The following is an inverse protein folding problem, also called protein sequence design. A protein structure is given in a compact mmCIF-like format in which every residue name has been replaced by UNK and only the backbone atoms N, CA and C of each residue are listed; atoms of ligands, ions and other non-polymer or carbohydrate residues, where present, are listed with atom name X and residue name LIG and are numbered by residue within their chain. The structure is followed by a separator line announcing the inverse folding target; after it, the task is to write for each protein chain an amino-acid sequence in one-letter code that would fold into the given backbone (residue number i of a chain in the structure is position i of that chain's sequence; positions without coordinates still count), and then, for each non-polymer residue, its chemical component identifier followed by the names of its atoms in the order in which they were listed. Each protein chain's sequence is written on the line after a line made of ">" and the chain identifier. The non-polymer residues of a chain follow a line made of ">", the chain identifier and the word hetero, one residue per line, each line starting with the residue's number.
data_IF_722464488174
#
_entry.id   IF_722464488174
#
_cell.length_a   1.000
_cell.length_b   1.000
_cell.length_c   1.000
_cell.angle_alpha   90.00
_cell.angle_beta   90.00
_cell.angle_gamma   90.00
#
_symmetry.space_group_name_H-M   'P 1'
#
loop_
_entity.id
_entity.type
_entity.pdbx_description
1 polymer ?
#
# COMPACT_ATOMS: atom_id res chain seq x y z
N UNK A 1 20.77 8.85 -8.62
CA UNK A 1 18.85 8.91 -8.73
C UNK A 1 18.48 7.86 -9.62
N UNK A 2 19.20 7.05 -10.67
CA UNK A 2 19.19 6.03 -10.96
C UNK A 2 18.74 4.96 -10.59
N UNK A 3 19.37 4.49 -9.25
CA UNK A 3 18.55 3.40 -8.50
C UNK A 3 17.11 3.37 -7.86
N UNK A 4 17.08 4.59 -7.28
CA UNK A 4 16.30 4.44 -6.84
C UNK A 4 14.38 4.99 -7.72
N UNK A 5 15.07 5.01 -9.13
CA UNK A 5 13.81 5.06 -9.88
C UNK A 5 13.37 3.94 -10.31
N UNK A 6 14.46 2.47 -10.63
CA UNK A 6 14.38 1.34 -10.48
C UNK A 6 13.68 0.84 -9.65
N UNK A 7 14.05 1.04 -8.46
CA UNK A 7 13.08 0.43 -6.78
C UNK A 7 11.75 0.92 -7.27
N UNK A 8 11.53 2.19 -7.47
CA UNK A 8 9.81 2.71 -7.61
C UNK A 8 9.15 1.67 -8.45
N UNK A 9 10.03 2.03 -10.01
CA UNK A 9 9.42 1.23 -11.14
C UNK A 9 9.04 -0.53 -10.87
N UNK A 10 10.03 -0.85 -9.77
CA UNK A 10 10.08 -2.74 -9.22
C UNK A 10 8.19 -2.60 -8.42
N UNK A 11 8.74 -1.24 -7.57
CA UNK A 11 7.07 -1.68 -6.61
C UNK A 11 5.93 -1.28 -7.45
N UNK A 12 6.09 -0.22 -8.07
CA UNK A 12 4.64 0.02 -8.85
C UNK A 12 4.33 -1.26 -9.61
N UNK A 13 5.36 -1.64 -10.32
CA UNK A 13 4.77 -2.99 -11.32
C UNK A 13 4.50 -4.04 -10.48
N UNK A 14 5.13 -4.21 -9.09
CA UNK A 14 4.44 -5.82 -8.25
C UNK A 14 3.22 -5.47 -7.65
N UNK A 15 3.18 -3.95 -7.16
CA UNK A 15 2.04 -4.13 -6.21
C UNK A 15 1.09 -2.89 -6.27
N UNK A 16 1.54 -2.35 -7.79
CA UNK A 16 0.14 -1.04 -8.21
C UNK A 16 -0.54 -0.30 -6.82
N UNK A 17 0.63 -0.09 -6.24
CA UNK A 17 0.42 0.92 -4.84
C UNK A 17 -1.20 2.19 -5.75
N UNK A 18 -2.05 1.91 -4.65
CA UNK A 18 -3.00 3.79 -5.00
C UNK A 18 -2.35 4.83 -5.37
N UNK A 19 -1.37 5.13 -4.02
CA UNK A 19 -0.46 6.39 -3.87
C UNK A 19 1.02 5.70 -4.14
N UNK A 20 1.54 6.71 -4.64
CA UNK A 20 2.99 6.56 -4.53
C UNK A 20 3.88 6.56 -3.38
N UNK A 21 5.51 6.04 -3.38
CA UNK A 21 5.82 5.25 -2.61
C UNK A 21 6.67 6.77 -2.22
N UNK A 22 6.09 7.27 -0.60
CA UNK A 22 6.63 8.31 0.11
C UNK A 22 8.84 7.70 0.45
N UNK A 23 9.45 8.47 0.56
CA UNK A 23 10.49 8.08 0.80
C UNK A 23 10.36 9.31 2.00
N UNK A 24 11.07 8.48 3.06
CA UNK A 24 11.26 9.08 4.43
C UNK A 24 12.67 9.00 5.07
N UNK A 25 13.26 10.15 4.77
CA UNK A 25 14.41 9.93 5.41
C UNK A 25 14.92 9.89 6.70
N UNK A 26 15.12 8.70 7.16
CA UNK A 26 15.40 9.08 9.00
C UNK A 26 16.40 9.90 9.48
N UNK A 27 16.37 10.02 10.52
CA UNK A 27 17.21 11.01 11.38
C UNK A 27 18.70 9.74 11.71
N UNK A 28 19.83 10.61 11.80
CA UNK A 28 21.04 10.08 12.13
C UNK A 28 20.99 10.27 13.50
N UNK A 29 22.37 9.24 13.76
CA UNK A 29 22.75 9.61 15.51
C UNK A 29 23.44 10.76 15.47
N UNK A 30 23.65 11.71 15.94
CA UNK A 30 23.88 13.15 16.95
C UNK A 30 22.89 14.26 15.73
N UNK A 31 21.54 14.17 14.74
CA UNK A 31 20.99 15.02 14.60
C UNK A 31 19.98 15.56 15.77
N UNK A 32 20.03 17.51 15.53
CA UNK A 32 19.00 17.60 16.78
C UNK A 32 17.80 16.89 16.32
N UNK A 33 17.05 16.78 17.39
CA UNK A 33 15.59 16.56 17.45
C UNK A 33 14.89 17.40 17.72
N UNK A 34 13.09 17.51 17.37
CA UNK A 34 12.60 18.72 17.15
C UNK A 34 12.20 18.60 18.79
N UNK A 35 12.07 19.67 19.56
CA UNK A 35 11.27 19.68 20.83
C UNK A 35 10.35 19.10 21.29
N UNK A 36 9.41 18.70 20.64
CA UNK A 36 8.04 17.69 20.73
C UNK A 36 8.29 16.39 20.21
N UNK A 37 9.32 15.82 19.76
CA UNK A 37 9.73 14.56 19.17
C UNK A 37 10.08 13.63 20.02
N UNK A 38 9.82 12.48 20.07
CA UNK A 38 9.45 11.41 21.33
C UNK A 38 10.22 10.20 20.57
N UNK A 39 11.23 9.83 21.13
CA UNK A 39 12.02 8.53 21.14
C UNK A 39 11.70 7.36 22.03
N UNK A 40 11.28 6.39 20.88
CA UNK A 40 10.66 5.36 22.50
C UNK A 40 11.06 5.02 23.33
N UNK A 41 12.66 4.31 22.64
CA UNK A 41 13.88 3.57 23.95
C UNK A 41 13.80 4.77 24.81
N UNK A 42 13.52 6.07 24.88
CA UNK A 42 13.98 6.99 25.63
C UNK A 42 13.04 7.07 26.34
N UNK A 43 11.65 7.59 25.75
CA UNK A 43 10.82 8.68 26.69
C UNK A 43 9.66 7.15 27.15
N UNK A 44 9.50 6.03 26.50
CA UNK A 44 8.86 5.28 26.90
C UNK A 44 9.01 3.67 27.23
N UNK A 45 10.68 3.62 26.94
CA UNK A 45 11.17 2.27 28.01
C UNK A 45 10.81 1.72 26.85
N UNK A 46 10.58 1.32 25.40
CA UNK A 46 9.80 0.21 24.75
C UNK A 46 11.12 0.36 23.16
N UNK A 47 11.31 -0.62 23.01
CA UNK A 47 11.73 -0.92 21.06
C UNK A 47 10.59 -1.13 20.42
N UNK A 48 10.97 -0.09 19.39
CA UNK A 48 9.46 -0.65 18.27
C UNK A 48 10.45 -1.18 17.26
N UNK A 49 9.50 -2.39 16.55
CA UNK A 49 10.36 -2.73 15.07
C UNK A 49 10.80 -1.94 14.46
N UNK A 50 11.13 -2.45 13.60
CA UNK A 50 12.10 -1.07 11.99
C UNK A 50 10.83 -1.85 10.95
N UNK A 51 10.19 -2.11 10.68
CA UNK A 51 9.05 -2.40 10.12
C UNK A 51 7.82 -2.71 10.91
N UNK A 52 7.16 -1.71 10.60
CA UNK A 52 5.50 -1.53 11.16
C UNK A 52 4.29 -1.36 10.02
N UNK A 53 3.41 -1.95 11.06
CA UNK A 53 1.96 -1.79 9.93
C UNK A 53 0.95 -1.16 10.63
N UNK A 54 0.45 0.01 10.09
CA UNK A 54 -0.25 0.43 11.19
C UNK A 54 -1.64 0.73 10.40
N UNK A 55 -2.51 0.45 11.30
CA UNK A 55 -4.08 0.14 11.14
C UNK A 55 -4.68 1.42 10.74
N UNK A 56 -5.31 1.57 10.02
CA UNK A 56 -6.06 3.01 10.28
C UNK A 56 -6.97 3.47 11.43
N UNK A 57 -7.00 4.19 11.91
CA UNK A 57 -7.54 4.92 13.37
C UNK A 57 -8.71 6.03 12.66
N UNK A 58 -9.41 6.01 13.67
CA UNK A 58 -10.34 6.82 13.51
C UNK A 58 -9.99 8.50 12.79
N UNK A 59 -8.75 8.69 13.31
CA UNK A 59 -8.40 10.23 12.93
C UNK A 59 -7.95 9.93 11.54
N UNK A 60 -7.75 8.62 11.08
CA UNK A 60 -6.96 8.35 9.37
C UNK A 60 -7.69 8.52 8.72
N UNK A 61 -9.61 7.49 9.49
CA UNK A 61 -10.34 7.59 8.45
C UNK A 61 -10.77 9.04 8.09
N UNK A 62 -11.33 9.74 8.89
CA UNK A 62 -11.43 11.18 8.93
C UNK A 62 -10.77 12.55 8.37
N UNK A 63 -9.51 12.27 8.59
CA UNK A 63 -8.64 13.57 7.86
C UNK A 63 -7.63 12.73 6.68
N UNK A 64 -7.46 11.73 6.52
CA UNK A 64 -6.52 11.03 5.44
C UNK A 64 -7.28 9.98 4.28
N UNK A 65 -8.82 9.95 4.88
CA UNK A 65 -10.04 9.37 3.82
C UNK A 65 -9.38 7.94 4.13
N UNK A 66 -8.85 7.43 4.46
CA UNK A 66 -8.49 6.02 4.14
C UNK A 66 -9.50 4.95 4.68
N UNK A 67 -9.25 4.30 3.67
CA UNK A 67 -10.51 3.20 3.33
C UNK A 67 -10.21 1.78 3.99
N UNK A 68 -11.12 1.06 4.43
CA UNK A 68 -11.29 -0.02 5.54
C UNK A 68 -10.25 -0.95 4.94
N UNK A 69 -10.32 -1.08 3.76
CA UNK A 69 -9.06 -1.63 2.75
C UNK A 69 -7.70 -1.27 2.69
N UNK A 70 -7.34 -0.23 3.24
CA UNK A 70 -6.03 0.54 3.02
C UNK A 70 -5.24 0.08 4.13
N UNK A 71 -3.92 -0.04 4.35
CA UNK A 71 -3.26 0.07 5.42
C UNK A 71 -1.61 0.24 5.00
N UNK A 72 -1.06 1.00 6.07
CA UNK A 72 0.07 1.90 5.70
C UNK A 72 1.20 0.74 6.54
N UNK A 73 2.00 0.51 5.70
CA UNK A 73 3.34 -0.13 6.10
C UNK A 73 4.89 0.48 5.90
N UNK A 74 5.76 -0.09 6.50
CA UNK A 74 7.06 0.89 6.59
C UNK A 74 8.00 -0.30 6.24
N UNK A 75 9.02 0.01 5.13
CA UNK A 75 10.30 -1.30 4.91
C UNK A 75 11.56 -0.58 5.60
N UNK A 76 12.21 -0.64 5.86
CA UNK A 76 13.62 -0.07 6.11
C UNK A 76 14.18 -0.01 4.32
N UNK A 77 15.26 0.88 3.94
CA UNK A 77 15.65 0.90 2.89
C UNK A 77 16.79 -0.07 2.63
N UNK A 78 16.91 -0.06 3.67
CA UNK A 78 18.03 -1.80 3.73
C UNK A 78 17.41 -2.88 3.49
N UNK A 79 16.57 -2.97 3.42
CA UNK A 79 15.89 -4.73 3.16
C UNK A 79 14.81 -4.51 2.40
N UNK A 80 15.10 -3.49 1.29
CA UNK A 80 14.24 -3.27 0.07
C UNK A 80 14.79 -4.37 -1.15
N UNK A 81 15.89 -4.87 -1.10
CA UNK A 81 15.97 -5.51 -2.11
C UNK A 81 15.26 -6.88 -1.93
N UNK A 82 15.48 -7.38 -0.68
CA UNK A 82 14.85 -8.61 0.14
C UNK A 82 13.23 -8.63 -0.60
N UNK A 83 12.54 -7.71 -0.45
CA UNK A 83 11.33 -7.27 -0.44
C UNK A 83 10.78 -7.26 -2.06
N UNK A 84 11.62 -6.74 -2.85
CA UNK A 84 11.59 -6.99 -4.18
C UNK A 84 11.63 -8.46 -4.65
N UNK A 85 12.90 -8.88 -4.26
CA UNK A 85 12.86 -10.50 -4.06
C UNK A 85 11.14 -11.68 -4.15
N UNK A 86 10.86 -11.30 -2.99
CA UNK A 86 10.20 -11.72 -2.44
C UNK A 86 8.56 -12.02 -3.29
N UNK A 87 8.44 -10.67 -3.59
CA UNK A 87 7.38 -10.09 -4.60
C UNK A 87 7.51 -10.44 -5.80
N UNK A 88 8.59 -10.93 -6.59
CA UNK A 88 9.09 -11.21 -7.84
C UNK A 88 8.46 -12.76 -7.81
N UNK A 89 9.11 -13.40 -6.42
CA UNK A 89 8.80 -15.09 -5.85
C UNK A 89 7.34 -14.94 -5.76
N UNK A 90 6.76 -13.69 -5.44
CA UNK A 90 5.21 -14.49 -5.31
C UNK A 90 4.44 -14.35 -6.36
N UNK A 91 4.90 -13.37 -7.33
CA UNK A 91 4.15 -13.57 -8.97
C UNK A 91 5.17 -14.49 -9.65
N UNK A 92 6.00 -15.16 -9.56
CA UNK A 92 5.98 -16.92 -10.18
C UNK A 92 5.52 -17.16 -9.72
N UNK A 93 5.08 -17.68 -8.10
CA UNK A 93 4.30 -18.39 -7.51
C UNK A 93 2.15 -18.67 -7.97
N UNK A 94 2.11 -16.87 -8.81
CA UNK A 94 0.99 -17.08 -9.16
C UNK A 94 0.05 -16.02 -8.38
N UNK A 95 0.50 -15.18 -7.41
CA UNK A 95 -0.15 -14.04 -7.03
C UNK A 95 0.32 -13.20 -7.33
N UNK A 96 -0.92 -12.05 -7.19
CA UNK A 96 -0.69 -10.98 -7.90
C UNK A 96 -1.31 -9.92 -6.86
N UNK A 97 -1.20 -8.89 -7.13
CA UNK A 97 -1.64 -8.04 -5.99
C UNK A 97 -2.25 -6.34 -7.83
N UNK A 98 -3.00 -5.64 -7.23
CA UNK A 98 -4.21 -5.68 -6.71
C UNK A 98 -4.55 -7.28 -6.59
N UNK A 99 -5.02 -8.04 -5.69
CA UNK A 99 -5.74 -9.45 -5.63
C UNK A 99 -6.96 -8.79 -6.66
N UNK A 100 -7.01 -10.13 -7.66
CA UNK A 100 -8.07 -10.00 -8.29
C UNK A 100 -9.24 -10.37 -7.94
N UNK A 101 -10.32 -9.49 -8.14
CA UNK A 101 -11.50 -9.92 -7.61
C UNK A 101 -12.29 -10.98 -8.72
N UNK A 102 -12.69 -12.08 -8.25
CA UNK A 102 -13.52 -13.16 -8.93
C UNK A 102 -14.77 -12.78 -9.26
N UNK A 103 -14.99 -12.02 -10.32
CA UNK A 103 -16.08 -11.27 -10.86
C UNK A 103 -16.33 -12.23 -11.84
N UNK A 104 -17.41 -13.30 -11.75
CA UNK A 104 -18.37 -14.66 -12.40
C UNK A 104 -20.12 -14.01 -12.19
N UNK A 105 -20.13 -13.19 -11.67
CA UNK A 105 -21.33 -12.95 -11.86
C UNK A 105 -22.47 -12.20 -12.71
N UNK A 106 -23.09 -12.95 -13.53
CA UNK A 106 -23.56 -11.78 -14.80
C UNK A 106 -24.63 -10.80 -14.09
N UNK A 107 -24.14 -9.62 -14.50
CA UNK A 107 -25.04 -8.29 -13.87
C UNK A 107 -26.60 -8.56 -14.48
N UNK A 108 -27.85 -8.71 -13.60
CA UNK A 108 -29.02 -9.18 -13.90
C UNK A 108 -29.53 -7.16 -14.04
N UNK A 109 -29.50 -6.71 -15.38
CA UNK A 109 -29.79 -5.49 -15.42
C UNK A 109 -31.79 -5.36 -14.92
N UNK A 110 -32.06 -4.57 -14.18
CA UNK A 110 -33.02 -4.34 -13.63
C UNK A 110 -34.22 -4.15 -14.55
N UNK A 111 -35.49 -4.44 -15.06
CA UNK A 111 -36.20 -5.12 -16.13
C UNK A 111 -36.53 -4.32 -16.54
N UNK A 112 -37.22 -2.88 -15.81
CA UNK A 112 -36.77 -1.42 -16.95
C UNK A 112 -35.93 -1.13 -18.08
N UNK A 113 -34.03 -1.75 -17.95
CA UNK A 113 -33.51 -1.81 -18.69
C UNK A 113 -33.45 -2.45 -19.78
N UNK A 114 -34.44 -3.93 -19.49
CA UNK A 114 -34.33 -5.13 -20.65
C UNK A 114 -34.87 -4.50 -22.37
N UNK A 115 -35.59 -3.45 -21.82
CA UNK A 115 -36.15 -2.95 -23.25
C UNK A 115 -35.47 -2.33 -24.24
N UNK A 116 -34.43 -2.18 -23.91
CA UNK A 116 -33.38 -2.29 -25.17
C UNK A 116 -32.60 -3.45 -25.59
N UNK A 117 -32.95 -4.73 -24.73
CA UNK A 117 -32.61 -5.64 -25.85
C UNK A 117 -33.98 -5.83 -26.47
N UNK A 118 -34.77 -5.45 -27.03
CA UNK A 118 -35.75 -5.76 -27.55
C UNK A 118 -35.47 -4.22 -28.67
N UNK A 119 -35.17 -3.57 -28.83
CA UNK A 119 -34.32 -2.11 -29.75
C UNK A 119 -33.52 -3.44 -30.25
N UNK A 120 -32.65 -3.77 -29.99
CA UNK A 120 -31.55 -4.40 -30.37
C UNK A 120 -31.92 -5.57 -31.12
N UNK A 121 -33.15 -6.70 -30.90
CA UNK A 121 -33.47 -7.48 -32.13
C UNK A 121 -33.92 -6.72 -33.52
N UNK A 122 -34.23 -6.01 -33.78
CA UNK A 122 -34.48 -5.36 -34.96
C UNK A 122 -32.89 -5.41 -35.75
#
# INVERSE_FOLDING_TARGET
>A
MDDLKKINDRLEFYIRAQSFPLGIKMMREGDVLPEKAKVPLKDFGHRIAICQVIFPCYGDRIFAQTEDYEMAFTIPYSRISEVLEGLEGTQKGGIRYPVPSFLRYEGKFPEKYRIIEEDWKE
#
